data_IF_247018847896
#
_entry.id   IF_247018847896
#
_cell.length_a   1.000
_cell.length_b   1.000
_cell.length_c   1.000
_cell.angle_alpha   90.00
_cell.angle_beta   90.00
_cell.angle_gamma   90.00
#
_symmetry.space_group_name_H-M   'P 1'
#
loop_
_entity.id
_entity.type
_entity.pdbx_description
1 polymer ?
#
# COMPACT_ATOMS: atom_id res chain seq x y z
N UNK A 1 -22.96 29.86 4.21
CA UNK A 1 -22.11 28.52 2.86
C UNK A 1 -21.09 28.54 3.34
N UNK A 2 -21.20 28.15 4.62
CA UNK A 2 -20.03 27.59 5.40
C UNK A 2 -19.74 26.49 6.21
N UNK A 3 -20.73 25.53 5.83
CA UNK A 3 -21.19 24.50 6.97
C UNK A 3 -21.18 23.03 6.07
N UNK A 4 -20.37 22.92 5.38
CA UNK A 4 -21.12 21.62 4.03
C UNK A 4 -19.73 21.13 4.21
N UNK A 5 -18.52 21.48 4.49
CA UNK A 5 -17.22 20.35 4.63
C UNK A 5 -16.67 19.63 6.25
N UNK A 6 -17.62 19.74 7.11
CA UNK A 6 -17.33 19.35 8.32
C UNK A 6 -17.96 17.93 8.42
N UNK A 7 -18.72 17.39 7.47
CA UNK A 7 -19.08 15.68 7.62
C UNK A 7 -18.79 15.07 6.29
N UNK A 8 -17.22 14.53 6.18
CA UNK A 8 -16.49 13.76 5.67
C UNK A 8 -15.72 13.13 6.73
N UNK A 9 -15.48 13.24 8.07
CA UNK A 9 -15.18 12.36 8.54
C UNK A 9 -15.75 11.49 9.54
N UNK A 10 -16.93 10.97 9.10
CA UNK A 10 -17.18 10.12 10.06
C UNK A 10 -17.07 8.82 8.98
N UNK A 11 -16.40 7.80 9.69
CA UNK A 11 -15.91 6.47 8.95
C UNK A 11 -17.07 5.69 7.94
N UNK A 12 -18.24 6.03 9.13
CA UNK A 12 -19.33 5.36 8.05
C UNK A 12 -19.79 5.87 6.88
N UNK A 13 -19.28 7.12 6.09
CA UNK A 13 -19.36 7.93 4.89
C UNK A 13 -18.49 7.19 3.99
N UNK A 14 -17.67 6.72 4.33
CA UNK A 14 -16.46 6.33 3.58
C UNK A 14 -16.54 4.85 2.76
N UNK A 15 -17.16 4.91 1.41
CA UNK A 15 -17.00 3.40 0.90
C UNK A 15 -15.67 3.02 0.47
N UNK A 16 -15.32 1.82 0.80
CA UNK A 16 -13.70 1.67 0.18
C UNK A 16 -13.62 0.94 -1.16
N UNK A 17 -12.25 1.22 -1.25
CA UNK A 17 -11.80 0.23 -2.81
C UNK A 17 -12.58 -0.74 -3.27
N UNK A 18 -12.17 -2.30 -1.46
CA UNK A 18 -12.94 -3.12 -1.62
C UNK A 18 -14.09 -3.15 -1.78
N UNK A 19 -14.75 -2.50 -1.01
CA UNK A 19 -16.59 -2.32 -1.24
C UNK A 19 -17.27 -1.83 -2.77
N UNK A 20 -16.44 -1.18 -3.58
CA UNK A 20 -16.94 -0.93 -4.70
C UNK A 20 -16.32 -1.86 -5.48
N UNK A 21 -15.21 -2.63 -5.28
CA UNK A 21 -14.73 -3.65 -5.87
C UNK A 21 -15.95 -4.78 -5.99
N UNK A 22 -16.46 -4.99 -4.66
CA UNK A 22 -17.28 -6.27 -4.12
C UNK A 22 -18.86 -5.94 -4.98
N UNK A 23 -19.16 -4.66 -5.00
CA UNK A 23 -20.68 -4.56 -5.64
C UNK A 23 -20.30 -4.63 -7.26
N UNK A 24 -19.16 -4.14 -7.60
CA UNK A 24 -19.16 -4.19 -9.31
C UNK A 24 -18.70 -5.39 -9.92
N UNK A 25 -18.20 -6.48 -9.44
CA UNK A 25 -17.78 -7.88 -9.23
C UNK A 25 -19.36 -8.17 -9.03
N UNK A 26 -19.90 -8.47 -7.92
CA UNK A 26 -21.60 -8.85 -7.67
C UNK A 26 -22.10 -8.17 -6.80
N UNK A 27 -23.45 -7.44 -7.38
CA UNK A 27 -23.95 -6.69 -6.51
C UNK A 27 -24.90 -7.86 -5.07
N UNK A 28 -25.30 -8.93 -5.63
CA UNK A 28 -25.46 -9.66 -4.48
C UNK A 28 -24.71 -9.92 -3.19
N UNK A 29 -23.35 -10.35 -3.56
CA UNK A 29 -22.50 -10.28 -2.79
C UNK A 29 -22.24 -9.36 -1.83
N UNK A 30 -22.36 -7.99 -2.39
CA UNK A 30 -22.54 -6.46 -1.96
C UNK A 30 -23.09 -6.77 -1.08
N UNK A 31 -24.22 -6.93 -1.22
CA UNK A 31 -25.64 -6.55 -0.54
C UNK A 31 -26.09 -7.42 0.45
N UNK A 32 -25.40 -9.37 0.58
CA UNK A 32 -25.29 -9.78 2.05
C UNK A 32 -24.21 -9.26 2.95
N UNK A 33 -23.00 -8.85 2.45
CA UNK A 33 -21.99 -8.07 3.45
C UNK A 33 -22.30 -7.30 3.85
N UNK A 34 -22.56 -6.13 2.93
CA UNK A 34 -22.18 -4.43 3.57
C UNK A 34 -23.97 -4.23 3.59
N UNK A 35 -24.96 -4.60 3.05
CA UNK A 35 -25.89 -4.29 3.19
C UNK A 35 -26.95 -4.82 4.26
N UNK A 36 -26.30 -6.07 4.63
CA UNK A 36 -27.11 -6.69 5.68
C UNK A 36 -25.94 -7.75 6.75
N UNK A 37 -24.75 -7.26 6.79
CA UNK A 37 -23.85 -7.14 7.58
C UNK A 37 -23.13 -9.03 7.70
N UNK A 38 -23.76 -9.49 6.99
CA UNK A 38 -23.30 -11.29 6.80
C UNK A 38 -22.04 -11.32 6.05
N UNK A 39 -20.75 -11.94 7.54
CA UNK A 39 -19.71 -12.53 7.27
C UNK A 39 -19.11 -13.35 6.05
N UNK A 40 -18.38 -13.07 4.82
CA UNK A 40 -18.11 -13.70 4.13
C UNK A 40 -17.57 -14.68 4.42
N UNK A 41 -18.10 -16.38 4.02
CA UNK A 41 -17.85 -17.76 4.48
C UNK A 41 -15.97 -17.88 4.15
N UNK A 42 -15.79 -17.34 3.30
CA UNK A 42 -14.11 -17.27 2.66
C UNK A 42 -12.96 -16.61 3.48
N UNK A 43 -13.09 -16.72 4.96
CA UNK A 43 -12.53 -16.16 5.74
C UNK A 43 -11.10 -16.60 6.00
N UNK A 44 -10.64 -17.87 5.96
CA UNK A 44 -9.77 -18.99 6.11
C UNK A 44 -9.03 -18.08 4.66
N UNK A 45 -9.48 -17.94 3.25
CA UNK A 45 -8.60 -17.52 2.57
C UNK A 45 -8.42 -15.86 2.26
N UNK A 46 -9.28 -15.27 2.73
CA UNK A 46 -8.79 -13.78 3.07
C UNK A 46 -7.99 -13.66 4.08
N UNK A 47 -7.61 -14.24 5.36
CA UNK A 47 -6.76 -14.82 6.42
C UNK A 47 -5.39 -15.17 5.71
N UNK A 48 -5.35 -15.54 4.72
CA UNK A 48 -4.61 -16.46 4.12
C UNK A 48 -3.57 -15.07 3.16
N UNK A 49 -4.60 -14.29 2.20
CA UNK A 49 -4.22 -13.14 1.45
C UNK A 49 -3.72 -12.32 2.13
N UNK A 50 -4.03 -12.01 3.34
CA UNK A 50 -3.64 -11.16 4.56
C UNK A 50 -1.97 -11.54 4.78
N UNK A 51 -1.75 -12.69 5.30
CA UNK A 51 -0.34 -12.86 5.56
C UNK A 51 0.83 -12.74 4.51
N UNK A 52 -0.05 -13.57 2.96
CA UNK A 52 1.14 -13.51 1.92
C UNK A 52 1.36 -11.99 1.50
N UNK A 53 0.24 -10.89 1.68
CA UNK A 53 0.80 -8.88 1.26
C UNK A 53 1.44 -8.68 2.22
N UNK A 54 1.23 -9.41 3.84
CA UNK A 54 2.51 -9.05 4.98
C UNK A 54 3.96 -9.25 4.64
N UNK A 55 4.03 -10.92 4.19
CA UNK A 55 5.17 -11.29 3.33
C UNK A 55 6.02 -10.65 2.48
N UNK A 56 4.79 -10.02 1.84
CA UNK A 56 5.33 -9.48 0.38
C UNK A 56 5.75 -7.66 0.94
N UNK A 57 5.22 -7.16 1.93
CA UNK A 57 5.80 -5.41 1.91
C UNK A 57 6.78 -5.63 2.91
N UNK A 58 7.09 -6.79 3.76
CA UNK A 58 8.39 -7.16 4.41
C UNK A 58 9.58 -7.02 3.42
N UNK A 59 8.95 -7.72 2.51
CA UNK A 59 10.55 -8.19 1.59
C UNK A 59 10.57 -6.57 0.80
N UNK A 60 9.25 -6.26 0.37
CA UNK A 60 9.98 -4.95 -0.93
C UNK A 60 10.18 -3.33 0.53
N UNK A 61 10.31 -3.31 1.86
CA UNK A 61 10.66 -2.67 2.54
C UNK A 61 12.16 -3.20 2.50
N UNK A 62 12.35 -4.33 2.67
CA UNK A 62 14.41 -4.71 2.93
C UNK A 62 14.53 -4.30 1.79
N UNK A 63 14.14 -5.02 0.45
CA UNK A 63 15.00 -4.34 -1.11
C UNK A 63 14.84 -3.01 -1.19
N UNK A 64 13.90 -1.95 -0.93
CA UNK A 64 14.00 -1.11 -1.39
C UNK A 64 14.92 -0.72 -0.07
N UNK A 65 15.14 -0.85 1.04
CA UNK A 65 16.55 -0.58 1.41
C UNK A 65 18.08 -0.24 0.96
N UNK A 66 18.08 -2.20 0.75
CA UNK A 66 19.15 -2.37 0.14
C UNK A 66 19.49 -1.46 -1.13
N UNK A 67 17.82 -0.97 -2.20
CA UNK A 67 18.38 -0.26 -3.19
C UNK A 67 18.96 1.11 -2.70
N UNK A 68 18.55 2.01 -1.57
CA UNK A 68 19.06 2.89 -0.99
C UNK A 68 20.40 2.76 -0.87
N UNK A 69 21.01 1.94 -0.20
CA UNK A 69 22.36 1.47 0.40
C UNK A 69 23.34 1.19 -1.46
N UNK A 70 22.62 1.10 -1.97
CA UNK A 70 23.41 0.46 -3.27
C UNK A 70 23.66 1.93 -4.10
N UNK A 71 22.37 2.49 -4.17
CA UNK A 71 22.19 4.07 -4.86
C UNK A 71 23.56 5.05 -4.26
N UNK A 72 23.47 4.85 -2.63
CA UNK A 72 24.22 5.49 -2.03
C UNK A 72 25.59 5.55 -2.17
N UNK A 73 25.78 3.81 -1.97
CA UNK A 73 27.41 3.78 -2.27
C UNK A 73 28.01 4.20 -3.65
N UNK A 74 26.80 3.92 -4.58
CA UNK A 74 27.21 4.21 -6.06
C UNK A 74 27.87 5.69 -6.05
N UNK A 75 26.92 6.75 -5.33
CA UNK A 75 27.03 8.19 -5.04
C UNK A 75 28.25 8.67 -4.82
N UNK A 76 28.68 7.85 -3.32
CA UNK A 76 29.61 8.19 -3.08
C UNK A 76 31.12 7.76 -3.89
N UNK A 77 31.33 6.69 -4.67
CA UNK A 77 32.43 6.01 -5.11
C UNK A 77 32.24 7.15 -6.47
N UNK A 78 31.61 7.31 -7.27
CA UNK A 78 31.40 8.81 -7.72
C UNK A 78 32.13 9.47 -7.67
N UNK A 79 31.74 10.44 -6.14
CA UNK A 79 32.01 11.73 -5.61
C UNK A 79 33.48 11.19 -5.62
N UNK A 80 34.21 10.43 -4.61
CA UNK A 80 35.62 9.54 -4.57
C UNK A 80 36.55 9.78 -6.15
N UNK A 81 35.83 9.40 -7.10
CA UNK A 81 36.96 9.18 -8.12
C UNK A 81 36.53 10.72 -9.10
N UNK A 82 35.41 11.17 -8.61
CA UNK A 82 35.51 13.28 -9.22
C UNK A 82 37.09 13.62 -7.93
N UNK A 83 36.65 13.85 -6.49
CA UNK A 83 37.80 14.14 -6.32
C UNK A 83 39.23 13.54 -6.76
N UNK A 84 39.52 12.06 -6.92
CA UNK A 84 40.45 11.68 -7.09
C UNK A 84 41.48 11.79 -8.67
N UNK A 85 40.32 12.49 -9.70
CA UNK A 85 40.56 12.94 -10.87
C UNK A 85 41.03 14.39 -10.77
N UNK A 86 40.47 15.15 -9.84
CA UNK A 86 41.04 16.36 -9.26
C UNK A 86 42.50 16.90 -8.60
N UNK A 87 42.94 15.89 -8.12
CA UNK A 87 43.75 15.70 -7.38
C UNK A 87 44.96 15.09 -7.92
N UNK A 88 44.59 14.65 -9.14
CA UNK A 88 45.54 13.98 -9.50
C UNK A 88 46.24 14.15 -10.97
N UNK A 89 45.45 15.49 -11.17
CA UNK A 89 45.01 16.25 -12.45
C UNK A 89 46.57 17.25 -12.29
#
# INVERSE_FOLDING_TARGET
MKDDLEDYGNPADVVTAHEIATFVYCSEQWRLEYGLGLEPENQAELRAGGRHHARKATAERTAGRMLGIGRDAVLAGLILLFVLWILGR
#
